data_IF_888312409803
#
_entry.id   IF_888312409803
#
_cell.length_a   1.000
_cell.length_b   1.000
_cell.length_c   1.000
_cell.angle_alpha   90.00
_cell.angle_beta   90.00
_cell.angle_gamma   90.00
#
_symmetry.space_group_name_H-M   'P 1'
#
loop_
_entity.id
_entity.type
_entity.pdbx_description
1 polymer ?
#
# COMPACT_ATOMS: atom_id res chain seq x y z
N UNK A 1 15.12 -40.82 5.89
CA UNK A 1 14.87 -39.60 6.99
C UNK A 1 15.13 -38.64 6.39
N UNK A 2 13.80 -38.08 5.90
CA UNK A 2 13.85 -36.35 5.16
C UNK A 2 14.70 -34.97 6.09
N UNK A 3 15.91 -34.90 5.72
CA UNK A 3 16.39 -34.30 6.73
C UNK A 3 15.38 -33.16 7.10
N UNK A 4 15.65 -33.01 8.66
CA UNK A 4 14.25 -31.95 9.34
C UNK A 4 14.75 -30.25 9.50
N UNK A 5 16.11 -30.03 8.71
CA UNK A 5 16.28 -29.00 8.20
C UNK A 5 15.60 -28.37 6.45
N UNK A 6 15.20 -29.42 5.89
CA UNK A 6 14.92 -28.89 4.84
C UNK A 6 13.50 -29.28 5.17
N UNK A 7 12.83 -30.24 5.76
CA UNK A 7 11.34 -29.76 6.25
C UNK A 7 11.00 -28.41 6.68
N UNK A 8 12.07 -28.16 7.37
CA UNK A 8 11.63 -26.64 8.27
C UNK A 8 11.74 -25.96 7.27
N UNK A 9 12.70 -25.45 6.24
CA UNK A 9 12.85 -24.58 5.40
C UNK A 9 11.49 -24.86 4.14
N UNK A 10 11.19 -25.87 3.82
CA UNK A 10 9.38 -26.06 3.12
C UNK A 10 8.19 -25.33 4.25
N UNK A 11 8.14 -25.94 5.26
CA UNK A 11 7.31 -25.05 5.78
C UNK A 11 7.41 -23.73 5.74
N UNK A 12 8.37 -23.09 5.96
CA UNK A 12 8.96 -21.71 6.71
C UNK A 12 8.38 -21.10 4.70
N UNK A 13 8.55 -21.63 3.97
CA UNK A 13 8.62 -20.84 2.89
C UNK A 13 6.99 -21.22 1.93
N UNK A 14 6.55 -22.14 2.78
CA UNK A 14 5.03 -22.52 2.67
C UNK A 14 4.26 -21.47 3.89
N UNK A 15 4.46 -20.96 4.65
CA UNK A 15 3.97 -20.04 5.67
C UNK A 15 4.35 -18.49 5.26
N UNK A 16 5.29 -18.22 4.36
CA UNK A 16 5.80 -16.88 3.46
C UNK A 16 4.58 -17.04 1.95
N UNK A 17 4.85 -17.96 1.73
CA UNK A 17 3.72 -18.43 0.20
C UNK A 17 2.21 -18.68 0.78
N UNK A 18 1.48 -18.59 1.72
CA UNK A 18 0.27 -18.93 2.35
C UNK A 18 0.11 -17.55 3.38
N UNK A 19 1.09 -16.83 3.93
CA UNK A 19 1.03 -15.81 3.70
C UNK A 19 1.95 -14.73 3.32
N UNK A 20 0.79 -14.28 1.56
CA UNK A 20 1.26 -13.13 1.00
C UNK A 20 1.74 -12.45 1.95
N UNK A 21 3.10 -11.96 2.25
CA UNK A 21 3.36 -11.11 3.11
C UNK A 21 2.55 -9.92 2.61
N UNK A 22 1.61 -9.19 3.05
CA UNK A 22 1.31 -7.63 2.14
C UNK A 22 2.59 -6.76 3.21
N UNK A 23 3.20 -6.65 1.91
CA UNK A 23 4.65 -6.11 2.18
C UNK A 23 4.15 -5.15 2.46
N UNK A 24 4.10 -4.51 3.78
CA UNK A 24 3.90 -2.64 4.38
C UNK A 24 4.47 -2.30 3.52
N UNK A 25 4.20 -1.34 2.44
CA UNK A 25 4.80 -0.10 1.39
C UNK A 25 4.45 1.24 1.76
N UNK A 26 5.32 1.99 1.76
CA UNK A 26 5.14 3.79 2.14
C UNK A 26 4.71 3.93 0.61
N UNK A 27 3.78 4.56 0.70
CA UNK A 27 3.50 5.29 -0.76
C UNK A 27 3.29 7.03 -0.75
N UNK A 28 3.52 7.98 -1.68
CA UNK A 28 2.96 8.95 -1.09
C UNK A 28 1.95 9.74 -2.24
N UNK A 29 0.60 10.18 -1.24
CA UNK A 29 -0.27 10.29 -1.90
C UNK A 29 -0.47 12.31 -1.53
N UNK A 30 -1.18 12.69 -2.25
CA UNK A 30 -0.93 14.70 -3.49
C UNK A 30 -2.01 14.81 -2.17
N UNK A 31 -1.59 15.93 -1.49
CA UNK A 31 -2.29 16.64 -0.72
C UNK A 31 -3.01 17.60 -1.41
N UNK A 32 -4.53 17.35 -1.07
CA UNK A 32 -5.57 18.77 -2.41
C UNK A 32 -5.63 19.83 -0.85
N UNK A 33 -5.62 21.15 -1.76
CA UNK A 33 -5.57 22.02 -1.04
C UNK A 33 -4.18 22.61 -0.96
N UNK A 34 -2.97 21.93 -0.81
CA UNK A 34 -1.76 23.04 -0.69
C UNK A 34 -1.90 23.69 -2.32
N UNK A 35 -1.14 25.18 -2.05
CA UNK A 35 -0.91 26.25 -3.29
C UNK A 35 0.59 25.70 -3.87
N UNK A 36 1.48 24.83 -3.32
CA UNK A 36 2.68 23.93 -3.78
C UNK A 36 2.02 22.13 -4.11
N UNK A 37 2.81 21.36 -5.13
CA UNK A 37 2.70 19.89 -5.06
C UNK A 37 3.59 19.35 -4.07
N UNK A 38 2.82 18.98 -2.80
CA UNK A 38 2.88 18.78 -1.68
C UNK A 38 2.85 17.22 -1.51
N UNK A 39 3.14 16.03 -1.14
CA UNK A 39 3.22 14.56 -0.87
C UNK A 39 3.59 13.85 0.25
N UNK A 40 1.86 13.21 1.04
CA UNK A 40 2.75 12.50 2.42
C UNK A 40 2.65 10.75 2.47
N UNK A 41 3.75 10.24 2.81
CA UNK A 41 4.09 9.10 3.10
C UNK A 41 2.62 8.55 3.75
N UNK A 42 1.93 7.38 2.61
CA UNK A 42 1.07 6.74 3.90
C UNK A 42 1.17 5.02 3.63
N UNK A 43 0.72 4.32 4.74
CA UNK A 43 1.15 2.70 4.73
C UNK A 43 0.41 1.91 3.39
N UNK A 44 0.25 1.41 2.68
CA UNK A 44 -0.23 0.63 2.15
C UNK A 44 0.39 -1.22 1.74
N UNK A 45 -0.98 -2.02 1.55
CA UNK A 45 0.09 -3.44 0.72
C UNK A 45 0.17 -3.20 -0.49
N UNK A 46 1.12 -3.68 -0.76
CA UNK A 46 1.15 -4.18 -2.48
C UNK A 46 -0.26 -5.28 -2.48
N UNK A 47 -0.80 -4.84 -3.46
CA UNK A 47 -1.61 -5.64 -4.20
C UNK A 47 -1.26 -6.68 -5.43
N UNK A 48 -0.57 -6.04 -6.48
CA UNK A 48 0.57 -6.53 -7.75
C UNK A 48 1.18 -5.09 -7.67
N UNK A 49 1.68 -5.44 -9.07
CA UNK A 49 2.98 -4.48 -9.60
C UNK A 49 2.40 -3.04 -9.51
N UNK A 50 2.64 -1.73 -9.02
CA UNK A 50 2.69 -0.50 -8.91
C UNK A 50 1.13 -0.29 -8.63
N UNK A 51 0.44 -1.25 -7.75
CA UNK A 51 -0.91 -1.20 -7.25
C UNK A 51 -1.04 -1.61 -5.38
N UNK A 52 -1.73 -0.73 -5.07
CA UNK A 52 -1.56 -0.72 -3.83
C UNK A 52 -2.91 -0.57 -2.90
N UNK A 53 -3.18 -1.10 -1.95
CA UNK A 53 -4.44 -0.49 -0.87
C UNK A 53 -3.88 0.08 0.11
N UNK A 54 -4.64 1.21 0.15
CA UNK A 54 -4.33 1.95 1.40
C UNK A 54 -4.68 1.36 2.36
N UNK A 55 -3.65 1.32 3.93
CA UNK A 55 -3.98 0.79 5.01
C UNK A 55 -4.25 2.04 6.05
N UNK A 56 -3.17 2.39 5.68
CA UNK A 56 -3.44 3.51 6.95
C UNK A 56 -4.65 4.32 7.33
N UNK A 57 -5.08 4.29 8.68
CA UNK A 57 -6.52 4.17 8.95
C UNK A 57 -6.34 5.86 9.88
N UNK A 58 -5.04 6.73 9.77
CA UNK A 58 -5.11 8.32 10.17
C UNK A 58 -5.86 8.81 9.90
N UNK A 59 -6.77 9.81 11.02
CA UNK A 59 -7.34 10.74 11.20
C UNK A 59 -6.40 11.59 11.26
N UNK A 60 -6.86 12.86 10.27
CA UNK A 60 -5.46 13.68 10.72
C UNK A 60 -6.16 14.79 11.31
N UNK A 61 -5.59 14.43 13.02
CA UNK A 61 -6.06 15.09 13.86
C UNK A 61 -5.51 16.52 14.45
N UNK A 62 -4.63 16.88 13.86
CA UNK A 62 -3.85 18.21 13.94
C UNK A 62 -3.79 19.10 13.21
N UNK A 63 -4.20 18.83 11.50
CA UNK A 63 -4.32 20.06 10.56
C UNK A 63 -5.45 19.53 10.11
N UNK A 64 -6.73 20.32 10.26
CA UNK A 64 -7.77 20.25 9.83
C UNK A 64 -7.99 20.84 8.01
N UNK A 65 -7.13 20.98 7.40
CA UNK A 65 -6.67 21.43 5.96
C UNK A 65 -6.40 20.60 5.08
N UNK A 66 -5.28 19.41 6.16
CA UNK A 66 -4.67 18.53 4.99
C UNK A 66 -5.66 17.58 4.63
N UNK A 67 -6.01 17.89 3.22
CA UNK A 67 -7.33 16.70 2.42
C UNK A 67 -6.23 15.67 1.60
N UNK A 68 -6.08 14.72 2.02
CA UNK A 68 -5.28 13.83 0.55
C UNK A 68 -6.28 13.03 -0.38
N UNK A 69 -5.35 13.13 -1.44
CA UNK A 69 -6.54 12.91 -2.48
C UNK A 69 -7.16 11.22 -3.15
N UNK A 70 -6.41 10.40 -1.53
CA UNK A 70 -6.51 9.11 -1.26
C UNK A 70 -6.63 8.65 -0.25
N UNK A 71 -7.43 8.04 0.27
CA UNK A 71 -7.62 7.50 1.64
C UNK A 71 -7.80 6.09 2.33
N UNK A 72 -7.98 5.67 3.56
CA UNK A 72 -7.72 4.51 3.75
C UNK A 72 -8.88 3.15 3.28
N UNK A 73 -8.64 2.23 2.83
CA UNK A 73 -9.15 1.53 1.97
C UNK A 73 -9.10 1.58 0.33
N UNK A 74 -8.54 2.61 -0.07
CA UNK A 74 -8.98 2.64 -1.71
C UNK A 74 -7.89 2.01 -2.26
N UNK A 75 -7.79 1.52 -3.35
CA UNK A 75 -7.34 0.48 -4.25
C UNK A 75 -6.53 2.28 -5.44
N UNK A 76 -5.00 2.13 -5.30
CA UNK A 76 -4.52 2.95 -6.36
C UNK A 76 -3.40 2.07 -7.09
N UNK A 77 -2.86 2.82 -8.41
CA UNK A 77 -2.43 3.09 -9.24
C UNK A 77 -0.50 3.85 -8.72
N UNK A 78 0.41 3.06 -8.77
CA UNK A 78 1.45 4.01 -8.20
C UNK A 78 2.74 4.56 -9.58
N UNK A 79 3.18 5.49 -9.83
CA UNK A 79 4.03 5.55 -10.29
C UNK A 79 5.48 5.73 -9.57
N UNK A 80 6.45 4.41 -10.25
CA UNK A 80 7.22 4.01 -9.09
C UNK A 80 8.66 5.81 -9.67
N UNK A 81 9.08 6.03 -8.93
CA UNK A 81 10.44 7.61 -9.16
C UNK A 81 10.94 7.50 -8.33
N UNK A 82 12.45 7.20 -8.48
CA UNK A 82 13.80 7.35 -7.55
C UNK A 82 13.62 6.11 -6.57
N UNK A 83 13.12 5.16 -6.80
CA UNK A 83 12.20 4.10 -5.66
C UNK A 83 11.04 4.50 -4.69
N UNK A 84 10.69 5.56 -4.93
CA UNK A 84 9.74 5.60 -3.99
C UNK A 84 8.15 5.47 -5.18
N UNK A 85 6.50 5.13 -4.60
CA UNK A 85 5.82 5.04 -5.12
C UNK A 85 4.83 6.26 -5.00
N UNK A 86 4.49 6.85 -5.87
CA UNK A 86 3.27 8.02 -6.17
C UNK A 86 1.85 7.53 -6.40
N UNK A 87 1.20 8.19 -5.64
CA UNK A 87 -0.29 7.77 -5.92
C UNK A 87 -1.03 8.55 -6.79
N UNK A 88 -1.21 8.21 -8.09
CA UNK A 88 -1.79 9.10 -9.24
C UNK A 88 -3.45 8.35 -9.64
N UNK A 89 -3.89 7.28 -9.60
CA UNK A 89 -5.02 6.84 -9.93
C UNK A 89 -5.66 5.77 -9.01
N UNK A 90 -6.65 6.68 -8.49
CA UNK A 90 -7.95 5.48 -7.64
C UNK A 90 -8.40 3.93 -8.54
N UNK A 91 -8.44 2.68 -8.53
CA UNK A 91 -8.97 1.63 -9.30
C UNK A 91 -10.42 1.90 -8.83
N UNK A 92 -11.90 2.26 -9.15
CA UNK A 92 -13.08 1.95 -8.86
C UNK A 92 -13.41 0.60 -8.92
N UNK A 93 -13.60 -0.14 -7.87
CA UNK A 93 -14.55 -1.78 -7.58
C UNK A 93 -15.80 -1.13 -8.52
N UNK A 94 -15.90 -1.81 -9.75
CA UNK A 94 -17.46 -2.05 -10.53
C UNK A 94 -18.31 -2.75 -9.39
N UNK A 95 -19.34 -1.81 -8.36
CA UNK A 95 -20.40 -2.52 -7.77
C UNK A 95 -21.01 -3.49 -8.53
N UNK A 96 -20.74 -4.57 -7.79
CA UNK A 96 -21.69 -5.87 -8.75
C UNK A 96 -22.92 -5.14 -8.21
N UNK A 97 -23.66 -5.06 -9.41
CA UNK A 97 -25.50 -4.53 -9.49
C UNK A 97 -25.64 -5.69 -9.13
#
# INVERSE_FOLDING_TARGET
MKNIKRVKNEIYLKFIAENDLNMITKIYVKILNEDLIVYRPVLANSIRENTFKIIDKHNFLDDFDEELEFVFGDIVKCKKIDNCYYAFKKIKNKKQK
#
